data_IF_112595563432
#
_entry.id   IF_112595563432
#
_cell.length_a   1.000
_cell.length_b   1.000
_cell.length_c   1.000
_cell.angle_alpha   90.00
_cell.angle_beta   90.00
_cell.angle_gamma   90.00
#
_symmetry.space_group_name_H-M   'P 1'
#
loop_
_entity.id
_entity.type
_entity.pdbx_description
1 polymer ?
#
# COMPACT_ATOMS: atom_id res chain seq x y z
N UNK A 1 -11.73 34.34 -31.82
CA UNK A 1 -10.59 35.90 -31.28
C UNK A 1 -9.49 35.42 -31.59
N UNK A 2 -8.38 35.91 -32.06
CA UNK A 2 -6.92 35.51 -32.57
C UNK A 2 -6.37 35.85 -31.17
N UNK A 3 -6.55 36.51 -30.30
CA UNK A 3 -5.82 37.11 -29.07
C UNK A 3 -5.82 36.09 -27.92
N UNK A 4 -7.08 35.35 -28.23
CA UNK A 4 -7.26 34.48 -26.80
C UNK A 4 -7.10 32.51 -27.45
N UNK A 5 -6.49 31.92 -26.76
CA UNK A 5 -6.49 30.37 -26.90
C UNK A 5 -6.16 29.70 -25.65
N UNK A 6 -7.47 28.42 -25.94
CA UNK A 6 -8.18 27.43 -25.01
C UNK A 6 -7.55 26.28 -25.18
N UNK A 7 -6.90 25.79 -23.64
CA UNK A 7 -6.59 24.44 -24.30
C UNK A 7 -6.70 23.04 -22.99
N UNK A 8 -7.35 22.45 -22.92
CA UNK A 8 -7.80 21.29 -22.53
C UNK A 8 -6.97 20.16 -22.46
N UNK A 9 -6.78 19.72 -21.91
CA UNK A 9 -5.70 18.42 -21.60
C UNK A 9 -5.98 17.49 -20.48
N UNK A 10 -5.80 16.24 -20.93
CA UNK A 10 -6.60 15.18 -19.52
C UNK A 10 -5.14 14.26 -19.84
N UNK A 11 -4.85 13.61 -18.98
CA UNK A 11 -3.72 12.84 -18.62
C UNK A 11 -4.27 11.90 -17.51
N UNK A 12 -4.09 10.32 -17.70
CA UNK A 12 -4.79 9.34 -16.99
C UNK A 12 -3.54 8.01 -17.36
N UNK A 13 -3.37 7.67 -16.40
CA UNK A 13 -2.29 6.52 -16.16
C UNK A 13 -2.67 5.61 -15.17
N UNK A 14 -3.45 4.59 -15.44
CA UNK A 14 -3.63 2.96 -14.64
C UNK A 14 -2.18 2.28 -14.52
N UNK A 15 -1.90 1.89 -13.09
CA UNK A 15 -0.82 0.87 -12.72
C UNK A 15 -1.19 0.05 -12.13
N UNK A 16 -0.99 -0.67 -12.12
CA UNK A 16 -1.62 -2.13 -11.27
C UNK A 16 -0.65 -3.30 -11.10
N UNK A 17 0.58 -3.36 -10.36
CA UNK A 17 1.76 -4.24 -10.61
C UNK A 17 2.23 -4.94 -9.38
N UNK A 18 2.27 -6.69 -9.16
CA UNK A 18 2.99 -7.08 -8.11
C UNK A 18 4.11 -7.06 -8.22
N UNK A 19 4.82 -6.28 -7.09
CA UNK A 19 6.46 -6.46 -6.21
C UNK A 19 6.43 -7.79 -6.16
N UNK A 20 8.09 -7.53 -6.23
CA UNK A 20 9.14 -8.77 -5.64
C UNK A 20 9.80 -8.10 -4.70
N UNK A 21 9.84 -9.22 -3.44
CA UNK A 21 10.80 -8.98 -2.63
C UNK A 21 12.51 -9.26 -3.27
N UNK A 22 13.41 -8.49 -2.19
CA UNK A 22 14.48 -9.18 -2.76
C UNK A 22 14.91 -10.47 -1.91
N UNK A 23 16.16 -11.54 -2.85
CA UNK A 23 16.40 -12.10 -2.48
C UNK A 23 17.97 -12.21 -2.11
N UNK A 24 18.22 -13.30 -1.37
CA UNK A 24 19.33 -13.76 -1.28
C UNK A 24 20.20 -15.00 -2.37
N UNK A 25 21.23 -14.87 -2.26
CA UNK A 25 22.28 -15.73 -3.44
C UNK A 25 21.53 -17.49 -2.67
N UNK A 26 21.40 -17.42 -2.17
CA UNK A 26 21.03 -19.27 -1.75
C UNK A 26 19.39 -19.36 -2.66
N UNK A 27 18.95 -18.33 -2.02
CA UNK A 27 17.25 -18.23 -2.83
C UNK A 27 17.67 -18.40 -4.63
N UNK A 28 18.40 -17.89 -4.96
CA UNK A 28 19.05 -17.56 -6.03
C UNK A 28 19.53 -19.02 -6.89
N UNK A 29 20.15 -19.93 -5.70
CA UNK A 29 21.07 -21.02 -6.34
C UNK A 29 19.72 -22.14 -6.04
N UNK A 30 18.79 -22.34 -5.63
CA UNK A 30 17.61 -23.24 -5.35
C UNK A 30 17.13 -22.26 -6.19
N UNK A 31 16.41 -22.07 -6.28
CA UNK A 31 14.83 -21.16 -7.08
C UNK A 31 15.07 -20.66 -8.39
N UNK A 32 16.20 -20.08 -8.70
CA UNK A 32 16.58 -19.26 -9.02
C UNK A 32 16.29 -18.12 -9.33
N UNK A 33 16.47 -17.03 -10.84
CA UNK A 33 16.42 -15.58 -10.35
C UNK A 33 14.88 -15.11 -10.41
N UNK A 34 14.29 -15.94 -10.81
CA UNK A 34 12.50 -16.03 -11.05
C UNK A 34 11.49 -15.76 -9.89
N UNK A 35 12.23 -16.74 -8.70
CA UNK A 35 11.37 -16.94 -7.49
C UNK A 35 11.11 -15.53 -7.03
N UNK A 36 9.97 -15.14 -6.68
CA UNK A 36 9.12 -14.01 -5.79
C UNK A 36 8.44 -14.38 -4.42
N UNK A 37 8.87 -14.30 -2.96
CA UNK A 37 8.06 -14.45 -2.09
C UNK A 37 6.49 -14.11 -1.75
N UNK A 38 6.51 -13.03 -2.80
CA UNK A 38 5.23 -12.39 -2.22
C UNK A 38 4.06 -12.93 -3.11
N UNK A 39 3.75 -13.72 -3.85
CA UNK A 39 3.02 -14.84 -4.38
C UNK A 39 2.69 -15.96 -4.40
N UNK A 40 1.47 -16.62 -4.07
CA UNK A 40 1.68 -17.79 -3.88
C UNK A 40 0.22 -18.34 -5.15
N UNK A 41 0.08 -19.83 -5.36
CA UNK A 41 -1.13 -20.31 -5.46
C UNK A 41 -2.27 -20.12 -4.73
N UNK A 42 -3.47 -19.81 -5.71
CA UNK A 42 -4.84 -19.76 -4.85
C UNK A 42 -5.68 -19.72 -5.47
N UNK A 43 -6.94 -21.49 -5.58
CA UNK A 43 -7.56 -22.26 -6.78
C UNK A 43 -6.88 -22.07 -7.75
N UNK A 44 -5.85 -22.48 -7.98
CA UNK A 44 -4.61 -22.38 -9.62
C UNK A 44 -4.87 -21.24 -10.41
N UNK A 45 -4.75 -20.25 -9.31
CA UNK A 45 -4.71 -18.52 -10.19
C UNK A 45 -3.24 -18.28 -8.86
N UNK A 46 -2.50 -17.66 -10.07
CA UNK A 46 -1.01 -16.83 -9.45
C UNK A 46 -2.01 -15.57 -8.64
N UNK A 47 -1.29 -15.67 -7.45
CA UNK A 47 -2.08 -14.23 -6.19
C UNK A 47 -1.06 -13.78 -5.63
N UNK A 48 -0.05 -12.27 -5.72
CA UNK A 48 0.41 -11.72 -5.37
C UNK A 48 0.19 -11.02 -3.99
N UNK A 49 0.78 -10.91 -2.70
CA UNK A 49 0.28 -10.40 -1.47
C UNK A 49 0.78 -8.59 -1.48
N UNK A 50 1.58 -8.40 -2.55
CA UNK A 50 1.91 -7.32 -2.44
C UNK A 50 1.97 -6.86 -3.64
N UNK A 51 0.60 -5.83 -3.74
CA UNK A 51 0.05 -5.06 -4.51
C UNK A 51 0.68 -3.58 -4.68
N UNK A 52 1.39 -2.71 -5.61
CA UNK A 52 1.05 -1.38 -6.15
C UNK A 52 -0.11 -0.94 -7.00
N UNK A 53 -1.08 -0.03 -6.88
CA UNK A 53 -1.68 0.19 -7.51
C UNK A 53 -1.75 2.03 -7.56
N UNK A 54 -1.43 2.50 -8.80
CA UNK A 54 -1.53 3.71 -8.90
C UNK A 54 -2.19 4.19 -9.84
N UNK A 55 -3.95 5.28 -9.66
CA UNK A 55 -4.36 6.10 -10.37
C UNK A 55 -4.45 7.54 -10.31
N UNK A 56 -3.36 8.06 -10.81
CA UNK A 56 -3.34 9.57 -10.52
C UNK A 56 -3.57 10.49 -11.68
N UNK A 57 -5.34 10.76 -12.37
CA UNK A 57 -5.63 11.03 -13.56
C UNK A 57 -5.31 12.65 -12.94
N UNK A 58 -4.88 13.25 -14.48
CA UNK A 58 -4.64 14.84 -14.47
C UNK A 58 -4.92 15.36 -15.49
N UNK A 59 -6.11 16.74 -14.88
CA UNK A 59 -6.88 17.49 -16.00
C UNK A 59 -6.19 18.57 -15.58
N UNK A 60 -6.16 19.83 -16.90
CA UNK A 60 -5.31 20.87 -17.12
C UNK A 60 -6.19 21.71 -18.41
N UNK A 61 -6.11 22.40 -18.21
CA UNK A 61 -7.45 23.76 -18.43
C UNK A 61 -6.42 25.03 -18.64
N UNK A 62 -5.57 25.23 -20.09
CA UNK A 62 -4.57 26.53 -20.06
C UNK A 62 -5.36 27.51 -20.80
N UNK A 63 -5.62 28.69 -20.66
CA UNK A 63 -6.21 29.91 -21.57
C UNK A 63 -5.00 30.92 -21.35
N UNK A 64 -4.56 31.08 -22.36
CA UNK A 64 -3.38 31.65 -23.13
C UNK A 64 -4.09 33.18 -24.20
N UNK A 65 -4.01 34.25 -23.30
CA UNK A 65 -4.20 35.92 -24.12
C UNK A 65 -3.05 36.58 -23.98
N UNK A 66 -3.03 37.27 -25.46
CA UNK A 66 -2.49 38.04 -26.30
C UNK A 66 -3.13 39.29 -26.21
N UNK A 67 -2.72 39.87 -24.87
CA UNK A 67 -3.40 41.19 -24.33
C UNK A 67 -2.79 42.37 -25.73
N UNK A 68 -1.42 42.47 -26.32
CA UNK A 68 -1.30 43.21 -27.22
C UNK A 68 0.35 42.22 -27.29
N UNK A 69 0.69 43.30 -28.93
CA UNK A 69 1.90 42.59 -29.30
C UNK A 69 3.43 42.29 -28.25
N UNK A 70 3.28 43.37 -27.06
CA UNK A 70 4.34 43.26 -26.05
C UNK A 70 3.67 42.46 -24.70
N UNK A 71 2.80 42.18 -24.65
CA UNK A 71 1.95 41.38 -23.26
C UNK A 71 1.28 40.54 -23.68
N UNK A 72 1.55 39.40 -22.62
CA UNK A 72 0.65 38.02 -22.99
C UNK A 72 0.77 37.56 -21.45
N UNK A 73 -0.27 37.06 -21.03
CA UNK A 73 -1.23 36.32 -19.72
C UNK A 73 -1.20 35.28 -20.36
N UNK A 74 -0.75 33.78 -19.61
CA UNK A 74 -0.87 32.84 -19.16
C UNK A 74 -1.71 32.23 -18.02
N UNK A 75 -2.87 31.46 -17.80
CA UNK A 75 -3.52 31.17 -17.04
C UNK A 75 -3.65 29.45 -16.94
N UNK A 76 -3.09 28.96 -16.03
CA UNK A 76 -3.34 27.43 -15.86
C UNK A 76 -3.95 27.01 -14.54
N UNK A 77 -5.26 26.21 -14.99
CA UNK A 77 -5.79 25.41 -14.05
C UNK A 77 -5.25 24.06 -14.35
N UNK A 78 -4.95 23.23 -13.18
CA UNK A 78 -5.06 22.05 -12.59
C UNK A 78 -5.54 21.17 -11.61
N UNK A 79 -6.50 20.15 -12.01
CA UNK A 79 -7.12 19.47 -10.80
C UNK A 79 -6.63 18.13 -10.96
N UNK A 80 -5.72 17.26 -10.06
CA UNK A 80 -5.08 15.91 -9.83
C UNK A 80 -5.48 14.93 -8.81
N UNK A 81 -6.38 14.29 -9.15
CA UNK A 81 -7.07 13.50 -7.80
C UNK A 81 -6.78 11.78 -7.90
N UNK A 82 -6.94 11.10 -6.96
CA UNK A 82 -6.62 9.59 -7.04
C UNK A 82 -6.22 8.89 -6.00
N UNK A 83 -5.24 7.74 -6.11
CA UNK A 83 -4.85 6.71 -5.13
C UNK A 83 -3.64 6.09 -5.71
N UNK A 84 -3.02 5.68 -4.45
CA UNK A 84 -1.61 4.91 -4.60
C UNK A 84 -1.89 3.84 -3.90
N UNK A 85 -2.41 2.93 -3.88
CA UNK A 85 -2.42 1.80 -2.62
C UNK A 85 -0.81 0.76 -2.72
N UNK A 86 -0.61 0.20 -1.53
CA UNK A 86 0.36 -0.78 -1.25
C UNK A 86 -0.60 -1.97 -0.55
N UNK A 87 -0.48 -2.40 -0.96
CA UNK A 87 -0.88 -4.15 -0.26
C UNK A 87 0.09 -4.58 0.37
N UNK A 88 -0.28 -5.33 1.68
CA UNK A 88 0.44 -6.43 2.05
C UNK A 88 -0.22 -7.19 3.10
N UNK A 89 0.24 -8.36 3.74
CA UNK A 89 -0.47 -8.95 4.68
C UNK A 89 -0.16 -8.70 6.01
N UNK A 90 -1.42 -8.48 6.79
CA UNK A 90 -0.97 -7.97 8.12
C UNK A 90 -1.57 -9.46 8.91
N UNK A 91 -0.49 -9.51 10.01
CA UNK A 91 -0.71 -10.72 11.20
C UNK A 91 -1.28 -10.55 12.31
N UNK A 92 -1.15 -9.36 12.54
CA UNK A 92 -1.97 -8.40 13.95
C UNK A 92 -3.07 -8.66 14.80
N UNK A 93 -3.85 -9.19 13.73
CA UNK A 93 -4.76 -9.69 14.62
C UNK A 93 -5.40 -9.97 15.57
N UNK A 94 -6.41 -9.42 16.84
CA UNK A 94 -6.28 -9.71 18.08
C UNK A 94 -7.78 -10.10 18.55
N UNK A 95 -7.86 -10.75 19.84
CA UNK A 95 -9.53 -10.99 20.46
C UNK A 95 -9.36 -10.22 21.40
N UNK A 96 -10.40 -9.69 22.48
CA UNK A 96 -10.86 -9.50 23.48
C UNK A 96 -10.93 -10.69 24.39
N UNK A 97 -10.17 -11.18 25.49
CA UNK A 97 -10.54 -11.41 26.28
C UNK A 97 -10.97 -11.22 27.28
N UNK A 98 -12.56 -11.75 27.40
CA UNK A 98 -13.31 -11.18 28.50
C UNK A 98 -13.25 -11.61 30.14
N UNK A 99 -12.41 -12.80 30.18
CA UNK A 99 -11.74 -13.25 31.17
C UNK A 99 -10.43 -12.96 31.99
N UNK A 100 -10.11 -12.88 31.14
CA UNK A 100 -8.18 -11.63 31.56
C UNK A 100 -8.50 -10.02 31.88
N UNK A 101 -8.53 -10.23 33.25
CA UNK A 101 -8.42 -8.35 32.99
C UNK A 101 -7.10 -7.67 33.86
N UNK A 102 -6.81 -6.81 33.50
CA UNK A 102 -5.60 -6.08 33.79
C UNK A 102 -5.82 -5.89 35.19
N UNK A 103 -4.63 -5.32 36.07
CA UNK A 103 -4.23 -4.71 37.30
C UNK A 103 -6.09 -3.83 37.13
N UNK A 104 -6.49 -3.40 36.51
CA UNK A 104 -7.37 -1.73 36.51
C UNK A 104 -8.44 -2.92 36.70
N UNK A 105 -8.84 -3.65 35.72
CA UNK A 105 -10.56 -4.62 35.88
C UNK A 105 -10.18 -4.63 34.56
N UNK A 106 -9.71 -4.05 33.26
CA UNK A 106 -10.18 -3.99 32.04
C UNK A 106 -9.75 -5.27 31.44
N UNK A 107 -10.64 -5.81 30.17
CA UNK A 107 -10.91 -6.78 29.61
C UNK A 107 -9.31 -6.85 28.84
N UNK A 108 -8.24 -8.19 28.75
CA UNK A 108 -7.07 -8.26 27.65
C UNK A 108 -7.53 -8.27 26.53
N UNK A 109 -6.64 -7.21 25.48
CA UNK A 109 -6.43 -7.42 23.95
C UNK A 109 -5.47 -8.66 24.23
N UNK A 110 -5.65 -9.44 23.90
CA UNK A 110 -4.66 -10.80 23.35
C UNK A 110 -4.67 -11.17 22.00
N UNK A 111 -3.24 -10.48 21.60
CA UNK A 111 -2.87 -10.63 19.96
C UNK A 111 -2.90 -12.52 20.06
N UNK A 112 -3.58 -13.07 18.80
CA UNK A 112 -4.51 -14.27 18.79
C UNK A 112 -3.09 -15.12 18.38
N UNK A 113 -1.89 -15.39 18.60
CA UNK A 113 -0.96 -15.88 19.12
C UNK A 113 -0.59 -16.94 17.58
N UNK A 114 -1.62 -16.80 16.57
CA UNK A 114 -1.35 -18.10 15.82
C UNK A 114 -0.17 -18.38 15.29
N UNK A 115 0.69 -19.17 15.08
CA UNK A 115 1.90 -19.09 14.48
C UNK A 115 1.73 -18.90 13.15
N UNK A 116 2.40 -17.84 13.00
CA UNK A 116 2.73 -17.62 11.16
C UNK A 116 2.32 -18.83 10.49
N UNK A 117 1.11 -19.13 9.80
CA UNK A 117 1.35 -20.03 9.15
C UNK A 117 1.77 -19.99 8.07
N UNK A 118 2.73 -18.96 7.49
CA UNK A 118 2.96 -18.96 6.05
C UNK A 118 4.54 -18.05 6.37
N UNK A 119 5.75 -18.58 7.27
CA UNK A 119 6.83 -18.02 7.87
C UNK A 119 7.79 -17.22 6.58
N UNK A 120 8.52 -15.98 6.92
CA UNK A 120 8.85 -15.38 5.42
C UNK A 120 10.19 -16.02 5.22
N UNK A 121 10.30 -15.96 3.97
CA UNK A 121 10.93 -16.80 2.76
C UNK A 121 12.50 -16.99 3.40
N UNK A 122 13.01 -16.72 3.82
CA UNK A 122 14.53 -16.94 4.48
C UNK A 122 14.17 -18.32 5.88
N UNK A 123 13.29 -17.89 6.43
CA UNK A 123 12.88 -19.04 7.56
C UNK A 123 12.92 -20.37 7.04
N UNK A 124 12.45 -20.33 5.59
CA UNK A 124 12.51 -21.67 4.79
C UNK A 124 13.07 -22.13 4.39
N UNK A 125 14.90 -21.57 4.13
CA UNK A 125 15.62 -21.57 3.83
C UNK A 125 16.63 -22.79 4.31
N UNK A 126 17.40 -23.52 4.30
CA UNK A 126 18.34 -24.06 4.66
C UNK A 126 19.29 -23.90 5.78
N UNK A 127 19.96 -22.74 5.12
CA UNK A 127 20.78 -21.58 6.05
C UNK A 127 20.15 -21.61 7.07
N UNK A 128 18.98 -21.13 7.20
CA UNK A 128 18.31 -20.41 8.39
C UNK A 128 18.21 -22.12 9.75
N UNK A 129 17.68 -23.11 9.22
CA UNK A 129 17.50 -24.15 9.48
C UNK A 129 19.00 -24.49 10.54
N UNK A 130 19.80 -24.64 9.55
CA UNK A 130 21.07 -24.81 10.34
C UNK A 130 22.01 -23.78 11.72
N UNK A 131 21.48 -22.44 11.25
CA UNK A 131 21.66 -21.63 12.27
C UNK A 131 20.62 -21.57 13.83
N UNK A 132 19.91 -22.48 13.45
CA UNK A 132 18.30 -22.78 14.20
C UNK A 132 19.05 -24.01 15.15
N UNK A 133 20.13 -24.70 14.44
CA UNK A 133 20.29 -26.05 15.23
C UNK A 133 19.47 -26.87 14.70
N UNK A 134 18.90 -27.19 13.87
CA UNK A 134 17.66 -27.83 13.42
C UNK A 134 18.44 -29.48 12.59
N UNK A 135 17.95 -30.92 13.17
CA UNK A 135 18.46 -31.13 12.37
C UNK A 135 18.08 -32.14 11.29
N UNK A 136 16.74 -31.45 11.09
CA UNK A 136 16.03 -31.71 9.31
C UNK A 136 16.36 -30.61 8.41
N UNK A 137 17.60 -30.34 7.97
CA UNK A 137 17.98 -28.87 7.33
C UNK A 137 17.35 -29.94 5.71
N UNK A 138 17.75 -31.11 5.38
CA UNK A 138 17.29 -31.77 3.98
C UNK A 138 15.86 -31.71 3.75
N UNK A 139 15.16 -31.71 4.45
CA UNK A 139 14.15 -31.68 4.94
C UNK A 139 13.30 -29.98 4.74
N UNK A 140 13.73 -29.66 4.87
CA UNK A 140 13.89 -27.89 4.81
C UNK A 140 14.19 -27.67 3.43
N UNK A 141 15.00 -27.71 2.99
CA UNK A 141 15.27 -27.82 1.58
C UNK A 141 14.58 -28.00 0.50
N UNK A 142 14.34 -29.12 1.11
CA UNK A 142 13.15 -30.18 0.03
C UNK A 142 11.43 -29.47 -0.50
N UNK A 143 11.06 -29.32 1.14
CA UNK A 143 10.00 -28.51 1.29
C UNK A 143 10.47 -26.94 0.87
N UNK A 144 11.19 -26.12 0.95
CA UNK A 144 11.21 -25.18 0.07
C UNK A 144 11.34 -25.34 -1.20
N UNK A 145 12.38 -26.31 -1.92
CA UNK A 145 12.62 -26.48 -3.14
C UNK A 145 11.30 -26.65 -3.77
N UNK A 146 10.10 -27.46 -3.49
CA UNK A 146 8.71 -28.35 -3.89
C UNK A 146 7.86 -26.86 -3.45
N UNK A 147 7.49 -26.21 -2.38
CA UNK A 147 6.21 -25.29 -2.24
C UNK A 147 7.23 -24.20 -1.22
N UNK A 148 8.17 -23.02 -2.01
CA UNK A 148 8.72 -22.55 -1.28
C UNK A 148 7.83 -21.02 -1.12
N UNK A 149 6.92 -20.84 -2.01
CA UNK A 149 5.80 -20.13 -2.21
C UNK A 149 4.89 -19.20 -1.17
N UNK A 150 4.17 -18.29 -1.18
CA UNK A 150 2.77 -17.62 -0.40
C UNK A 150 2.26 -19.21 -0.59
N UNK A 151 1.79 -19.69 1.15
CA UNK A 151 0.52 -20.43 1.00
C UNK A 151 -0.94 -19.71 1.67
N UNK A 152 -1.57 -19.73 0.89
CA UNK A 152 -2.83 -18.64 0.72
C UNK A 152 -4.06 -19.61 1.20
N UNK A 153 -3.72 -21.16 1.31
CA UNK A 153 -4.42 -22.11 1.86
C UNK A 153 -4.46 -22.46 3.18
N UNK A 154 -2.76 -22.16 3.92
CA UNK A 154 -2.57 -21.73 5.03
C UNK A 154 -3.37 -20.47 6.08
N UNK A 155 -3.52 -18.92 5.50
CA UNK A 155 -3.54 -18.20 5.87
C UNK A 155 -4.89 -18.23 6.15
N UNK A 156 -5.64 -18.69 5.21
CA UNK A 156 -7.27 -19.06 5.38
C UNK A 156 -7.53 -19.99 6.11
N UNK A 157 -7.24 -20.97 5.96
CA UNK A 157 -7.26 -22.16 7.22
C UNK A 157 -6.98 -21.13 8.83
N UNK A 158 -5.77 -20.71 9.08
CA UNK A 158 -5.63 -20.05 10.14
C UNK A 158 -6.57 -19.21 10.67
N UNK A 159 -7.12 -18.88 9.80
CA UNK A 159 -8.30 -17.54 10.15
C UNK A 159 -9.88 -18.19 10.68
N UNK A 160 -9.69 -19.45 10.05
CA UNK A 160 -11.22 -20.23 9.99
C UNK A 160 -10.93 -21.20 11.08
N UNK A 161 -9.84 -21.55 11.81
CA UNK A 161 -9.88 -22.40 12.77
C UNK A 161 -9.18 -21.78 13.51
N UNK A 162 -8.91 -20.73 13.61
CA UNK A 162 -8.61 -19.47 15.34
C UNK A 162 -9.87 -19.31 16.27
N UNK A 163 -9.75 -19.48 17.32
CA UNK A 163 -10.86 -19.55 18.41
C UNK A 163 -10.83 -18.13 18.71
N UNK A 164 -11.29 -17.23 17.70
CA UNK A 164 -10.86 -15.48 18.10
C UNK A 164 -12.76 -15.04 17.53
N UNK A 165 -13.65 -15.94 18.07
CA UNK A 165 -15.03 -15.39 17.72
C UNK A 165 -15.13 -14.94 16.17
N UNK A 166 -14.43 -15.38 14.93
CA UNK A 166 -14.82 -15.40 13.70
C UNK A 166 -14.01 -14.26 13.20
N UNK A 167 -13.52 -13.47 13.94
CA UNK A 167 -12.55 -12.51 13.69
C UNK A 167 -11.47 -12.65 12.85
N UNK A 168 -10.16 -11.94 11.86
CA UNK A 168 -8.95 -12.88 11.03
C UNK A 168 -7.93 -12.59 12.33
N UNK A 169 -6.88 -13.06 12.30
CA UNK A 169 -5.85 -13.15 12.96
C UNK A 169 -4.81 -12.66 11.58
N UNK A 170 -5.60 -13.15 10.23
CA UNK A 170 -4.41 -12.40 9.18
C UNK A 170 -5.34 -12.14 8.27
N UNK A 171 -4.82 -10.52 7.48
CA UNK A 171 -5.72 -9.43 6.56
C UNK A 171 -4.90 -9.20 5.85
N UNK A 172 -5.11 -9.26 4.02
CA UNK A 172 -4.61 -8.37 3.20
C UNK A 172 -5.45 -6.94 3.22
N UNK A 173 -4.27 -6.35 3.26
CA UNK A 173 -4.91 -4.63 3.44
C UNK A 173 -3.98 -3.79 2.53
N UNK A 174 -4.28 -2.81 2.41
CA UNK A 174 -3.72 -1.58 1.18
C UNK A 174 -3.74 -0.16 1.85
N UNK A 175 -1.99 -0.25 2.08
CA UNK A 175 -1.81 1.20 2.60
C UNK A 175 -2.17 2.28 1.89
N UNK A 176 -3.03 3.63 1.39
CA UNK A 176 -4.09 3.83 0.89
C UNK A 176 -3.08 5.57 1.13
N UNK A 177 -2.42 6.23 -0.17
CA UNK A 177 -2.81 7.68 -0.33
C UNK A 177 -4.13 7.75 -0.93
N UNK A 178 -4.42 8.82 -0.75
CA UNK A 178 -6.13 9.11 -2.18
C UNK A 178 -6.03 11.02 -1.76
N UNK A 179 -4.97 11.29 -2.72
CA UNK A 179 -4.84 12.62 -2.84
C UNK A 179 -5.32 13.06 -3.98
N UNK A 180 -5.74 14.67 -3.38
CA UNK A 180 -6.57 15.98 -4.22
C UNK A 180 -5.96 17.21 -4.01
N UNK A 181 -5.19 17.40 -5.55
CA UNK A 181 -4.44 18.32 -5.85
C UNK A 181 -5.53 19.41 -6.59
N UNK A 182 -5.53 20.90 -6.16
CA UNK A 182 -5.64 21.73 -6.98
C UNK A 182 -4.84 23.07 -7.12
N UNK A 183 -4.43 23.38 -8.28
CA UNK A 183 -3.67 24.36 -8.68
C UNK A 183 -3.99 25.31 -9.25
N UNK A 184 -3.69 26.62 -9.53
CA UNK A 184 -3.84 27.98 -10.28
C UNK A 184 -2.88 28.66 -10.55
N UNK A 185 -2.19 29.13 -11.40
CA UNK A 185 -0.87 29.67 -11.90
C UNK A 185 -1.34 30.96 -12.90
N UNK A 186 -0.87 32.15 -12.85
CA UNK A 186 -1.01 32.72 -13.94
C UNK A 186 0.81 33.52 -14.31
N UNK A 187 1.42 33.70 -15.55
CA UNK A 187 1.86 34.14 -15.86
C UNK A 187 1.88 35.28 -16.57
N UNK A 188 2.60 36.42 -16.47
CA UNK A 188 2.25 37.67 -17.23
C UNK A 188 3.42 37.65 -17.70
N UNK A 189 3.86 38.46 -19.02
CA UNK A 189 4.93 38.40 -19.79
C UNK A 189 5.03 39.78 -20.74
N UNK A 190 5.65 41.01 -20.48
CA UNK A 190 5.65 41.64 -20.70
C UNK A 190 6.71 42.74 -21.26
N UNK A 191 7.18 43.06 -22.39
CA UNK A 191 8.60 43.89 -22.90
C UNK A 191 7.79 45.53 -22.34
N UNK A 192 8.85 45.95 -21.63
CA UNK A 192 8.42 47.69 -21.51
C UNK A 192 9.56 48.04 -22.69
N UNK A 193 10.79 47.51 -23.67
CA UNK A 193 11.45 47.74 -24.85
C UNK A 193 12.30 46.76 -24.78
N UNK A 194 12.79 46.80 -25.86
CA UNK A 194 13.45 46.05 -26.55
C UNK A 194 15.03 45.60 -25.54
N UNK A 195 14.93 46.22 -24.75
CA UNK A 195 15.72 45.87 -23.45
C UNK A 195 15.70 45.77 -21.97
N UNK A 196 14.69 45.52 -21.94
CA UNK A 196 13.61 45.40 -20.70
C UNK A 196 12.24 44.42 -20.76
N UNK A 197 12.57 43.38 -20.20
CA UNK A 197 11.25 42.47 -19.65
C UNK A 197 10.76 42.23 -18.46
N UNK A 198 9.83 42.30 -18.31
CA UNK A 198 8.94 41.54 -17.10
C UNK A 198 8.51 40.42 -17.31
N UNK A 199 9.07 39.13 -16.45
CA UNK A 199 8.45 38.07 -16.32
C UNK A 199 7.66 37.80 -14.88
N UNK A 200 6.33 38.05 -14.02
CA UNK A 200 5.68 37.57 -13.22
C UNK A 200 4.72 36.68 -13.11
N UNK A 201 4.82 36.03 -12.10
CA UNK A 201 4.31 34.62 -11.70
C UNK A 201 3.63 34.59 -10.21
N UNK A 202 2.23 34.29 -10.56
CA UNK A 202 1.60 33.71 -9.05
C UNK A 202 0.95 32.65 -9.07
N UNK A 203 1.15 31.68 -7.93
CA UNK A 203 0.91 30.27 -8.18
C UNK A 203 0.25 30.26 -6.92
N UNK A 204 -1.21 29.86 -7.36
CA UNK A 204 -1.68 28.87 -5.83
C UNK A 204 -2.03 27.42 -5.70
N UNK A 205 -1.73 26.49 -4.97
CA UNK A 205 -1.88 25.21 -4.96
C UNK A 205 -2.30 24.79 -3.41
N UNK A 206 -3.34 23.91 -4.02
CA UNK A 206 -3.99 23.59 -2.70
C UNK A 206 -4.20 22.02 -2.66
N UNK A 207 -3.13 21.16 -1.48
CA UNK A 207 -3.36 19.85 -1.47
C UNK A 207 -4.20 19.24 -0.29
N UNK A 208 -5.44 17.97 -0.55
CA UNK A 208 -5.89 17.37 0.64
C UNK A 208 -5.55 15.89 0.40
N UNK A 209 -4.65 15.43 1.16
CA UNK A 209 -3.94 13.89 1.35
C UNK A 209 -4.68 13.32 2.47
N UNK A 210 -5.30 11.87 1.86
CA UNK A 210 -6.08 10.77 2.84
C UNK A 210 -4.99 9.46 3.11
N UNK A 211 -4.36 9.70 4.24
CA UNK A 211 -3.54 8.36 4.47
C UNK A 211 -4.14 7.95 5.57
N UNK A 212 -4.47 6.01 5.30
CA UNK A 212 -5.54 5.12 5.99
C UNK A 212 -5.18 3.58 5.12
N UNK A 213 -5.41 2.69 6.16
CA UNK A 213 -5.14 1.43 5.75
C UNK A 213 -6.50 0.75 5.55
N UNK A 214 -6.96 0.01 4.69
CA UNK A 214 -8.05 -0.13 4.00
C UNK A 214 -7.79 -1.73 3.75
N UNK A 215 -8.96 -2.43 4.61
CA UNK A 215 -8.71 -4.31 4.48
C UNK A 215 -9.57 -4.08 3.12
N UNK A 216 -8.49 -5.50 2.02
CA UNK A 216 -9.11 -5.45 1.10
C UNK A 216 -9.48 -7.35 0.87
N UNK A 217 -8.85 -7.76 1.60
CA UNK A 217 -9.88 -9.40 1.74
C UNK A 217 -9.41 -9.81 3.27
N UNK A 218 -10.36 -10.47 4.07
CA UNK A 218 -10.63 -10.84 5.72
C UNK A 218 -9.71 -12.15 5.79
N UNK A 219 -9.60 -12.60 4.50
CA UNK A 219 -8.96 -13.98 4.28
C UNK A 219 -9.40 -14.86 4.69
N UNK A 220 -11.10 -15.28 4.87
CA UNK A 220 -12.08 -16.23 5.60
C UNK A 220 -12.79 -15.81 6.71
N UNK A 221 -12.16 -14.82 7.75
CA UNK A 221 -12.90 -14.15 8.73
C UNK A 221 -13.68 -13.53 8.47
N UNK A 222 -14.48 -13.22 9.40
CA UNK A 222 -15.87 -12.27 9.34
C UNK A 222 -15.32 -10.75 9.83
N UNK A 223 -14.15 -10.21 10.28
CA UNK A 223 -13.97 -9.05 10.75
C UNK A 223 -12.51 -8.85 11.23
N UNK A 224 -12.03 -7.88 11.79
CA UNK A 224 -10.69 -7.68 11.76
C UNK A 224 -10.53 -6.80 13.10
N UNK A 225 -10.44 -7.10 13.99
CA UNK A 225 -10.00 -5.83 15.68
C UNK A 225 -8.52 -5.68 15.12
N UNK A 226 -8.44 -4.27 15.16
CA UNK A 226 -7.16 -3.54 15.20
C UNK A 226 -6.89 -3.17 16.10
N UNK A 227 -5.64 -3.58 16.68
CA UNK A 227 -5.20 -2.77 18.48
C UNK A 227 -3.84 -2.06 18.12
N UNK A 228 -4.38 -1.08 18.85
CA UNK A 228 -2.84 0.01 18.93
C UNK A 228 -2.39 -0.26 20.08
N UNK A 229 -1.05 -0.82 19.73
CA UNK A 229 -0.10 -1.31 20.82
C UNK A 229 0.26 -0.15 21.69
N UNK A 230 0.03 1.07 21.60
CA UNK A 230 0.51 2.16 22.12
C UNK A 230 -0.21 2.42 22.66
N UNK A 231 -1.38 2.52 22.63
CA UNK A 231 -2.45 3.57 23.88
C UNK A 231 -2.87 2.52 24.77
N UNK A 232 -2.84 3.48 25.55
CA UNK A 232 -2.76 2.91 27.29
C UNK A 232 -4.00 2.48 27.59
N UNK A 233 -5.25 3.14 26.78
CA UNK A 233 -6.55 2.19 27.53
C UNK A 233 -7.28 1.19 26.37
N UNK A 234 -8.10 0.43 27.03
CA UNK A 234 -8.81 -0.76 26.01
C UNK A 234 -9.65 0.07 25.05
N UNK A 235 -10.24 0.97 25.38
CA UNK A 235 -11.29 1.42 24.42
C UNK A 235 -10.25 2.55 23.57
N UNK A 236 -9.33 2.60 23.25
CA UNK A 236 -8.29 3.74 22.76
C UNK A 236 -7.62 2.72 21.70
N UNK A 237 -7.41 1.35 22.28
CA UNK A 237 -6.58 0.15 21.35
C UNK A 237 -7.32 -0.71 20.15
N UNK A 238 -8.66 0.04 20.17
CA UNK A 238 -9.18 -1.21 19.33
C UNK A 238 -9.79 -0.25 18.17
N UNK A 239 -10.24 -0.78 16.97
CA UNK A 239 -11.02 -0.91 16.03
C UNK A 239 -11.57 -2.13 15.28
N UNK A 240 -12.57 -2.03 15.54
CA UNK A 240 -12.66 -3.25 14.80
C UNK A 240 -13.77 -2.70 13.38
N UNK A 241 -13.07 -3.52 12.26
CA UNK A 241 -13.25 -3.27 11.15
C UNK A 241 -14.03 -4.41 10.73
#
# INVERSE_FOLDING_TARGET
>A
NDNHSLSFTSITAFNKRGKSAPQTQEVFDLKGIQYNSYWGSQNGMIRNSRIKEVSEPILMLNHYWNINENTSLNTNISYQFGKIGNSRIDNNGTRIDGEAVDGNGNPYIVNLGASNPDPTYYQKLPSYGLRQGYSNVYEIEQSFLNDGQLNWTSLYNANLNASNGGNSSYVLYEDRNDDVQFTVNTILNKDFSENITLNARVQYTQLTSKNFAEIIDLLGGNGYLDADSFADSFDEKQNNL
#
